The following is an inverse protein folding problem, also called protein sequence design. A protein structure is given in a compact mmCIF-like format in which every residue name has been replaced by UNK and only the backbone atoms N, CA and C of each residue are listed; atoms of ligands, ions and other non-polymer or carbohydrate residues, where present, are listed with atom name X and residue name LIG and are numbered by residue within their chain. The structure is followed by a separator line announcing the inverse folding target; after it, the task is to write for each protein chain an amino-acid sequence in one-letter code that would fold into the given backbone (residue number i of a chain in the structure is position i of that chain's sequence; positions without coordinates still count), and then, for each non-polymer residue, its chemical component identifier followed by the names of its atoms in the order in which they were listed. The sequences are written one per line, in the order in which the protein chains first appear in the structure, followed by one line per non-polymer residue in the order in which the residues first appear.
data_IF_690866581621
#
_entry.id   IF_690866581621
#
_cell.length_a   1.000
_cell.length_b   1.000
_cell.length_c   1.000
_cell.angle_alpha   90.00
_cell.angle_beta   90.00
_cell.angle_gamma   90.00
#
_symmetry.space_group_name_H-M   'P 1'
#
loop_
_entity.id
_entity.type
_entity.pdbx_description
1 polymer ?
#
# COMPACT_ATOMS: atom_id res chain seq x y z
N UNK A 1 -20.96 22.17 -7.22
CA UNK A 1 -19.63 23.32 -5.93
C UNK A 1 -18.15 21.93 -6.24
N UNK A 2 -17.38 22.80 -6.41
CA UNK A 2 -15.84 22.21 -6.53
C UNK A 2 -15.31 22.06 -4.73
N UNK A 3 -14.81 20.04 -4.49
CA UNK A 3 -15.51 20.06 -3.43
C UNK A 3 -13.77 20.64 -2.39
N UNK A 4 -13.32 21.54 -1.36
CA UNK A 4 -12.34 22.51 -0.80
C UNK A 4 -11.20 21.14 -0.22
N UNK A 5 -10.34 21.09 0.07
CA UNK A 5 -9.31 20.41 0.60
C UNK A 5 -10.06 19.84 2.25
N UNK A 6 -9.98 21.55 2.75
CA UNK A 6 -11.05 21.26 4.17
C UNK A 6 -12.14 20.29 4.04
N UNK A 7 -12.73 20.79 2.96
CA UNK A 7 -14.37 19.69 3.36
C UNK A 7 -13.95 18.38 2.79
N UNK A 8 -12.57 17.61 2.11
CA UNK A 8 -12.10 16.50 1.65
C UNK A 8 -11.73 15.85 3.54
N UNK A 9 -10.75 16.85 4.12
CA UNK A 9 -10.17 16.60 5.52
C UNK A 9 -11.34 16.29 6.81
N UNK A 10 -12.40 17.56 6.21
CA UNK A 10 -13.54 17.35 7.36
C UNK A 10 -14.31 16.34 7.37
N UNK A 11 -14.20 15.59 6.21
CA UNK A 11 -14.82 14.03 5.87
C UNK A 11 -14.17 12.86 5.70
N UNK A 12 -13.11 12.79 5.59
CA UNK A 12 -12.21 11.52 5.60
C UNK A 12 -11.36 11.52 6.77
N UNK A 13 -10.63 12.18 7.75
CA UNK A 13 -9.87 12.11 8.25
C UNK A 13 -9.83 11.34 9.10
N UNK A 14 -10.82 11.01 10.15
CA UNK A 14 -11.33 9.57 11.19
C UNK A 14 -10.97 8.49 10.37
N UNK A 15 -11.58 8.33 9.03
CA UNK A 15 -11.19 6.82 8.52
C UNK A 15 -10.20 6.88 7.90
N UNK A 16 -9.10 7.71 7.27
CA UNK A 16 -7.79 7.84 7.07
C UNK A 16 -7.03 7.34 8.50
N UNK A 17 -7.29 8.10 9.50
CA UNK A 17 -6.45 8.02 11.10
C UNK A 17 -7.07 6.22 11.35
N UNK A 18 -8.04 5.89 10.81
CA UNK A 18 -8.00 4.50 11.41
C UNK A 18 -7.24 3.72 10.55
N UNK A 19 -6.97 3.78 9.28
CA UNK A 19 -6.49 3.48 8.03
C UNK A 19 -4.81 3.17 8.66
N UNK A 20 -4.59 4.20 8.85
CA UNK A 20 -2.64 4.24 9.86
C UNK A 20 -2.47 3.50 10.98
N UNK A 21 -3.62 3.79 11.92
CA UNK A 21 -3.66 2.79 13.00
C UNK A 21 -3.51 1.52 12.69
N UNK A 22 -4.53 0.73 11.92
CA UNK A 22 -4.20 -0.59 11.28
C UNK A 22 -2.85 -1.34 10.72
N UNK A 23 -2.56 -0.44 9.70
CA UNK A 23 -1.12 -0.62 9.30
C UNK A 23 0.20 -0.57 10.04
N UNK A 24 -0.01 0.69 10.96
CA UNK A 24 0.83 0.45 12.47
C UNK A 24 0.94 -0.74 13.20
N UNK A 25 -0.14 -1.23 13.97
CA UNK A 25 -0.48 -2.01 14.26
C UNK A 25 0.00 -3.47 13.89
N UNK A 26 -0.15 -3.62 12.38
CA UNK A 26 -0.05 -4.65 11.95
C UNK A 26 1.83 -5.11 11.89
N UNK A 27 2.32 -3.54 11.61
CA UNK A 27 3.59 -3.95 12.02
C UNK A 27 4.44 -3.81 13.09
N UNK A 28 3.76 -3.33 14.39
CA UNK A 28 3.95 -3.87 15.36
C UNK A 28 3.80 -5.39 15.52
N UNK A 29 3.21 -6.22 15.22
CA UNK A 29 2.74 -7.09 14.83
C UNK A 29 4.12 -8.23 14.38
N UNK A 30 3.95 -8.16 13.23
CA UNK A 30 5.20 -8.12 12.07
C UNK A 30 6.83 -8.21 12.83
N UNK A 31 7.06 -6.96 14.07
CA UNK A 31 8.10 -6.92 14.84
C UNK A 31 8.21 -7.78 15.87
N UNK A 32 7.15 -8.34 16.59
CA UNK A 32 6.62 -9.33 17.87
C UNK A 32 7.46 -10.35 17.28
N UNK A 33 6.81 -10.85 15.65
CA UNK A 33 6.87 -12.09 15.47
C UNK A 33 8.32 -12.13 14.97
N UNK A 34 9.23 -13.23 15.56
CA UNK A 34 10.53 -13.49 15.90
C UNK A 34 10.81 -13.43 14.11
N UNK A 35 12.47 -13.26 13.57
CA UNK A 35 12.43 -13.20 12.01
C UNK A 35 12.68 -14.70 11.73
N UNK A 36 12.03 -14.86 10.56
CA UNK A 36 12.39 -16.20 9.46
C UNK A 36 13.43 -16.09 8.79
N UNK A 37 14.27 -16.84 8.70
CA UNK A 37 15.67 -16.63 7.99
C UNK A 37 15.51 -16.16 6.73
N UNK A 38 13.99 -16.66 5.78
CA UNK A 38 13.70 -16.10 4.75
C UNK A 38 12.57 -14.95 4.82
N UNK A 39 13.16 -13.96 4.82
CA UNK A 39 12.40 -13.22 4.50
C UNK A 39 11.69 -12.59 3.15
N UNK A 40 10.51 -13.09 3.24
CA UNK A 40 10.01 -12.50 2.14
C UNK A 40 9.94 -11.04 1.39
N UNK A 41 9.88 -11.21 -0.07
CA UNK A 41 9.64 -9.84 -0.67
C UNK A 41 8.88 -9.30 -0.54
N UNK A 42 7.60 -9.53 0.06
CA UNK A 42 6.31 -8.60 0.97
C UNK A 42 6.82 -7.55 1.68
N UNK A 43 7.36 -7.76 2.93
CA UNK A 43 7.55 -6.45 3.62
C UNK A 43 8.44 -5.46 2.84
N UNK A 44 9.57 -5.67 2.09
CA UNK A 44 9.59 -4.61 1.24
C UNK A 44 8.66 -4.11 0.70
N UNK A 45 7.99 -4.36 -0.14
CA UNK A 45 6.88 -3.87 -1.00
C UNK A 45 5.78 -2.81 -0.04
N UNK A 46 5.73 -3.53 0.78
CA UNK A 46 5.00 -2.75 2.28
C UNK A 46 5.68 -1.50 2.99
N UNK A 47 7.25 -1.46 2.85
CA UNK A 47 7.56 -0.61 3.62
C UNK A 47 7.90 0.88 2.08
N UNK A 48 7.75 0.29 0.93
CA UNK A 48 8.20 0.75 -0.24
C UNK A 48 6.57 2.05 -0.73
N UNK A 49 5.67 1.14 0.11
CA UNK A 49 3.83 1.63 -0.05
C UNK A 49 4.18 2.76 0.70
N UNK A 50 4.26 2.65 1.55
CA UNK A 50 4.09 3.57 3.19
C UNK A 50 5.29 5.16 2.72
N UNK A 51 5.96 4.63 1.82
CA UNK A 51 7.24 5.34 1.31
C UNK A 51 6.41 6.36 0.39
N UNK A 52 5.56 5.77 -0.99
CA UNK A 52 4.95 6.49 -1.71
C UNK A 52 3.71 7.38 -1.41
N UNK A 53 3.32 7.12 0.03
CA UNK A 53 2.01 7.60 0.83
C UNK A 53 2.82 8.93 1.32
N UNK A 54 3.33 8.94 1.72
CA UNK A 54 4.62 10.68 2.08
C UNK A 54 5.32 11.11 1.50
N UNK A 55 5.35 10.70 -0.05
CA UNK A 55 6.33 11.87 -1.05
C UNK A 55 5.61 13.08 -1.52
N UNK A 56 6.00 13.83 -2.04
CA UNK A 56 5.54 15.28 -2.83
C UNK A 56 5.14 14.73 -4.01
N UNK A 57 4.93 13.55 -4.88
CA UNK A 57 4.99 12.69 -6.31
C UNK A 57 2.84 12.86 -6.12
N UNK A 58 2.48 13.52 -7.49
CA UNK A 58 0.84 13.03 -7.58
C UNK A 58 0.64 11.84 -7.96
N UNK A 59 -0.27 11.03 -8.11
CA UNK A 59 -0.77 9.39 -7.96
C UNK A 59 -0.63 8.54 -7.25
N UNK A 60 -0.31 8.68 -5.99
CA UNK A 60 -0.26 8.03 -5.10
C UNK A 60 -0.89 6.51 -4.96
N UNK A 61 -2.00 6.67 -5.11
CA UNK A 61 -3.12 5.52 -5.09
C UNK A 61 -2.60 4.47 -6.65
N UNK A 62 -2.30 4.79 -7.79
CA UNK A 62 -2.08 4.32 -9.44
C UNK A 62 -0.50 3.73 -8.91
N UNK A 63 0.55 4.53 -8.39
CA UNK A 63 1.85 3.72 -8.17
C UNK A 63 2.16 3.00 -7.03
N UNK A 64 1.04 2.98 -6.13
CA UNK A 64 0.94 1.87 -4.77
C UNK A 64 0.29 0.82 -5.70
N UNK A 65 -0.67 0.83 -6.64
CA UNK A 65 -1.11 -0.11 -7.13
C UNK A 65 -0.27 -0.98 -8.46
N UNK A 66 0.24 -0.32 -8.99
CA UNK A 66 1.74 -0.64 -10.02
C UNK A 66 2.28 -1.43 -8.82
N UNK A 67 3.11 -0.82 -7.19
CA UNK A 67 3.72 -1.31 -7.05
C UNK A 67 3.84 -3.06 -6.35
N UNK A 68 2.22 -3.02 -6.24
CA UNK A 68 2.03 -4.47 -5.81
C UNK A 68 1.51 -5.59 -7.26
N UNK A 69 1.54 -4.76 -8.43
CA UNK A 69 0.91 -5.37 -9.58
C UNK A 69 2.25 -6.23 -9.92
N UNK A 70 2.16 -7.49 -10.68
CA UNK A 70 2.96 -8.57 -11.52
C UNK A 70 3.19 -7.73 -12.96
N UNK A 71 4.34 -8.05 -13.10
CA UNK A 71 4.81 -7.41 -14.56
C UNK A 71 3.74 -8.16 -15.55
N UNK A 72 3.27 -7.32 -17.05
CA UNK A 72 2.39 -7.64 -17.86
C UNK A 72 3.50 -8.84 -18.56
N UNK A 73 2.69 -10.19 -18.69
CA UNK A 73 2.76 -11.21 -19.47
C UNK A 73 2.08 -11.92 -20.46
N UNK A 74 2.06 -11.24 -21.54
CA UNK A 74 1.61 -11.73 -22.98
C UNK A 74 0.98 -13.05 -22.67
N UNK A 75 2.12 -14.16 -22.16
CA UNK A 75 1.67 -15.49 -22.21
C UNK A 75 0.86 -15.86 -20.64
N UNK A 76 0.56 -15.32 -20.16
CA UNK A 76 -0.38 -15.03 -18.99
C UNK A 76 -1.13 -16.43 -18.68
N UNK A 77 -2.39 -15.84 -20.17
CA UNK A 77 -3.01 -17.46 -20.49
C UNK A 77 -2.67 -18.61 -20.28
N UNK A 78 -1.49 -19.18 -20.77
CA UNK A 78 -0.80 -19.78 -21.54
C UNK A 78 -0.44 -20.93 -20.01
N UNK A 79 0.60 -19.84 -19.20
CA UNK A 79 1.14 -20.03 -17.86
C UNK A 79 -0.05 -20.22 -17.14
N UNK A 80 -1.19 -19.72 -16.73
CA UNK A 80 -2.66 -20.17 -15.55
C UNK A 80 -3.13 -21.12 -16.47
N UNK A 81 -2.90 -21.57 -17.64
CA UNK A 81 -3.86 -22.90 -18.01
C UNK A 81 -5.34 -22.28 -18.69
N UNK A 82 -5.88 -20.93 -18.61
CA UNK A 82 -6.94 -20.80 -18.94
C UNK A 82 -7.06 -19.93 -20.48
#
# INVERSE_FOLDING_TARGET
MQRTSSDVLSQEFLQIRAKILEIGAFFDRLAEAGASPDQPQPKQLLDQGCAILTDDEPDKAARIQLLFSREYDADWRDKFGI
#
